data_IF_615253732341
#
_entry.id   IF_615253732341
#
_cell.length_a   1.000
_cell.length_b   1.000
_cell.length_c   1.000
_cell.angle_alpha   90.00
_cell.angle_beta   90.00
_cell.angle_gamma   90.00
#
_symmetry.space_group_name_H-M   'P 1'
#
loop_
_entity.id
_entity.type
_entity.pdbx_description
1 polymer ?
#
# COMPACT_ATOMS: atom_id res chain seq x y z
N UNK A 1 -3.95 27.18 15.04
CA UNK A 1 -5.98 27.27 15.05
C UNK A 1 -5.60 25.94 14.08
N UNK A 2 -6.57 24.99 15.10
CA UNK A 2 -6.64 23.62 14.57
C UNK A 2 -7.59 23.48 14.58
N UNK A 3 -8.18 23.57 13.42
CA UNK A 3 -9.63 23.22 12.60
C UNK A 3 -9.90 22.10 13.29
N UNK A 4 -11.02 21.78 14.03
CA UNK A 4 -11.29 20.25 14.00
C UNK A 4 -12.05 19.77 13.21
N UNK A 5 -11.25 19.17 11.87
CA UNK A 5 -11.85 18.43 10.96
C UNK A 5 -13.23 17.58 12.30
N UNK A 6 -14.59 18.44 11.20
CA UNK A 6 -15.52 17.45 11.56
C UNK A 6 -15.99 15.94 11.10
N UNK A 7 -16.80 14.84 12.24
CA UNK A 7 -16.61 13.47 11.33
C UNK A 7 -16.95 13.34 10.12
N UNK A 8 -17.80 14.45 9.52
CA UNK A 8 -18.44 14.41 8.26
C UNK A 8 -16.74 14.26 7.15
N UNK A 9 -16.29 15.37 7.09
CA UNK A 9 -15.40 15.97 6.43
C UNK A 9 -14.00 14.86 6.71
N UNK A 10 -13.94 14.01 7.36
CA UNK A 10 -12.92 12.94 7.84
C UNK A 10 -13.33 11.96 7.07
N UNK A 11 -14.90 11.45 6.78
CA UNK A 11 -14.83 10.22 6.30
C UNK A 11 -14.79 11.12 4.61
N UNK A 12 -15.24 12.25 4.16
CA UNK A 12 -15.12 12.46 2.89
C UNK A 12 -13.69 12.34 2.54
N UNK A 13 -12.63 12.46 3.21
CA UNK A 13 -11.19 12.72 2.81
C UNK A 13 -11.04 10.95 3.06
N UNK A 14 -11.51 10.34 3.29
CA UNK A 14 -10.82 8.61 3.36
C UNK A 14 -11.46 8.28 2.11
N UNK A 15 -12.61 8.58 1.74
CA UNK A 15 -13.72 8.32 0.03
C UNK A 15 -12.80 8.76 -0.48
N UNK A 16 -12.40 10.06 -0.92
CA UNK A 16 -11.90 10.67 -1.45
C UNK A 16 -10.43 9.81 -2.05
N UNK A 17 -10.01 9.49 -0.87
CA UNK A 17 -8.56 8.79 -0.79
C UNK A 17 -8.60 7.58 -1.59
N UNK A 18 -9.89 6.89 -1.26
CA UNK A 18 -10.07 5.08 -1.46
C UNK A 18 -10.76 5.68 -3.19
N UNK A 19 -11.55 6.57 -3.37
CA UNK A 19 -11.45 6.71 -5.01
C UNK A 19 -10.45 7.02 -5.78
N UNK A 20 -9.30 7.70 -5.54
CA UNK A 20 -7.86 7.83 -5.96
C UNK A 20 -7.35 6.75 -6.24
N UNK A 21 -7.37 5.93 -5.21
CA UNK A 21 -6.61 4.08 -5.45
C UNK A 21 -7.25 3.50 -6.27
N UNK A 22 -8.79 3.56 -6.21
CA UNK A 22 -9.54 2.80 -7.65
C UNK A 22 -9.09 3.36 -8.82
N UNK A 23 -9.05 4.89 -9.23
CA UNK A 23 -8.58 5.38 -10.62
C UNK A 23 -7.10 4.87 -10.55
N UNK A 24 -6.28 5.05 -9.50
CA UNK A 24 -4.71 4.61 -10.27
C UNK A 24 -4.58 3.10 -10.16
N UNK A 25 -5.31 2.40 -9.65
CA UNK A 25 -5.36 0.80 -10.29
C UNK A 25 -6.34 0.44 -11.31
N UNK A 26 -7.25 1.16 -11.68
CA UNK A 26 -7.74 0.53 -13.15
C UNK A 26 -6.67 1.57 -14.12
N UNK A 27 -6.03 2.75 -13.63
CA UNK A 27 -5.24 3.16 -15.01
C UNK A 27 -3.37 2.16 -15.27
N UNK A 28 -3.26 1.90 -13.84
CA UNK A 28 -2.40 1.14 -13.69
C UNK A 28 -2.48 -0.65 -15.01
N UNK A 29 -4.34 -1.25 -14.10
CA UNK A 29 -4.32 -2.28 -14.85
C UNK A 29 -4.67 -2.41 -16.13
N UNK A 30 -5.42 -1.09 -16.74
CA UNK A 30 -6.00 -1.27 -18.29
C UNK A 30 -4.82 -0.13 -19.06
N UNK A 31 -3.93 0.10 -18.54
CA UNK A 31 -2.77 1.50 -19.63
C UNK A 31 -1.66 0.95 -19.05
N UNK A 32 -1.29 -0.03 -18.15
CA UNK A 32 0.16 -0.44 -17.96
C UNK A 32 0.71 1.13 -17.06
N UNK A 33 0.12 1.72 -16.75
CA UNK A 33 0.63 3.06 -16.20
C UNK A 33 1.25 2.81 -15.50
N UNK A 34 2.67 2.36 -15.64
CA UNK A 34 3.46 2.32 -14.10
C UNK A 34 3.91 3.78 -13.83
N UNK A 35 3.84 4.66 -13.62
CA UNK A 35 4.57 6.12 -14.01
C UNK A 35 2.95 6.18 -12.18
N UNK A 36 1.97 5.55 -11.70
CA UNK A 36 0.95 5.70 -11.32
C UNK A 36 0.64 5.06 -9.82
N UNK A 37 2.46 3.89 -10.11
CA UNK A 37 2.47 3.29 -8.89
C UNK A 37 2.65 4.14 -8.09
N UNK A 38 3.70 4.78 -8.00
CA UNK A 38 4.14 6.10 -7.21
C UNK A 38 2.98 6.90 -6.10
N UNK A 39 2.24 7.83 -6.92
CA UNK A 39 1.27 8.07 -6.63
C UNK A 39 0.08 7.22 -5.97
N UNK A 40 -0.28 6.18 -6.34
CA UNK A 40 -0.95 4.98 -5.90
C UNK A 40 -0.45 4.27 -4.16
N UNK A 41 0.96 4.30 -4.27
CA UNK A 41 1.49 4.19 -2.93
C UNK A 41 0.92 4.99 -2.40
N UNK A 42 1.50 6.84 -2.53
CA UNK A 42 1.08 7.60 -1.42
C UNK A 42 0.13 7.69 -0.76
N UNK A 43 -1.38 7.48 -1.97
CA UNK A 43 -2.52 7.55 -1.27
C UNK A 43 -2.86 6.13 -0.17
N UNK A 44 -2.48 5.46 -0.13
CA UNK A 44 -2.03 4.20 0.49
C UNK A 44 -1.55 4.21 1.70
N UNK A 45 -0.59 4.69 1.77
CA UNK A 45 -0.08 5.57 2.66
C UNK A 45 -0.57 6.53 3.75
N UNK A 46 -1.24 7.61 3.19
CA UNK A 46 -2.49 8.69 3.72
C UNK A 46 -3.17 7.79 4.53
N UNK A 47 -3.76 6.49 4.01
CA UNK A 47 -4.65 5.69 5.21
C UNK A 47 -3.76 4.39 5.90
N UNK A 48 -3.25 4.36 5.95
CA UNK A 48 -2.24 2.99 6.83
C UNK A 48 -1.33 4.00 7.47
N UNK A 49 -0.42 5.05 7.19
CA UNK A 49 0.50 5.84 8.18
C UNK A 49 0.04 5.83 9.61
N UNK A 50 0.32 5.96 11.00
CA UNK A 50 -0.29 6.85 11.66
C UNK A 50 -0.10 7.97 11.69
N UNK A 51 -0.89 8.98 12.50
CA UNK A 51 -0.77 10.19 12.50
C UNK A 51 0.40 10.68 13.73
N UNK A 52 0.44 11.88 14.06
CA UNK A 52 0.92 11.99 15.35
C UNK A 52 0.35 11.95 16.79
N UNK A 53 -0.62 10.71 16.76
CA UNK A 53 -1.33 10.32 17.67
C UNK A 53 -1.36 8.93 17.45
N UNK A 54 -0.78 8.08 16.94
CA UNK A 54 -0.53 6.81 16.54
C UNK A 54 -1.53 6.05 15.74
N UNK A 55 -2.28 6.68 15.01
CA UNK A 55 -4.10 6.23 14.54
C UNK A 55 -3.56 6.29 12.89
N UNK A 56 -3.63 5.41 12.37
CA UNK A 56 -3.91 5.56 10.76
C UNK A 56 -5.16 6.10 10.17
N UNK A 57 -5.42 6.46 9.02
CA UNK A 57 -6.93 6.65 8.53
C UNK A 57 -8.05 5.98 8.28
N UNK A 58 -7.83 4.67 8.18
CA UNK A 58 -8.35 3.22 8.78
C UNK A 58 -8.67 3.17 10.03
N UNK A 59 -7.56 3.12 10.96
CA UNK A 59 -7.80 3.11 12.03
C UNK A 59 -8.63 3.91 12.86
N UNK A 60 -8.47 5.10 12.62
CA UNK A 60 -9.84 6.50 13.13
C UNK A 60 -10.84 6.33 11.95
N UNK A 61 -11.21 5.60 10.56
CA UNK A 61 -12.40 5.33 10.58
C UNK A 61 -13.42 4.30 11.61
N UNK A 62 -12.37 3.03 11.91
CA UNK A 62 -12.75 1.95 12.57
C UNK A 62 -13.07 3.11 14.39
N UNK A 63 -13.18 3.88 14.94
CA UNK A 63 -13.35 4.19 15.76
C UNK A 63 -14.80 4.95 15.18
N UNK A 64 -14.76 5.74 14.42
CA UNK A 64 -15.52 6.42 13.88
C UNK A 64 -17.14 5.97 13.41
N UNK A 65 -16.84 4.82 12.98
CA UNK A 65 -17.99 3.66 12.75
C UNK A 65 -18.44 2.68 13.29
N UNK A 66 -17.38 2.56 14.63
CA UNK A 66 -17.78 1.20 15.44
C UNK A 66 -17.15 0.00 15.40
N UNK A 67 -16.65 -0.12 13.93
CA UNK A 67 -16.65 -1.32 13.66
C UNK A 67 -14.79 -1.38 13.21
N UNK A 68 -13.93 -2.70 13.10
CA UNK A 68 -13.06 -3.16 12.86
C UNK A 68 -13.18 -3.58 11.22
N UNK A 69 -11.89 -3.17 10.61
CA UNK A 69 -11.99 -3.75 9.32
C UNK A 69 -11.38 -4.99 9.04
N UNK A 70 -11.97 -6.05 8.48
CA UNK A 70 -11.50 -7.40 8.50
C UNK A 70 -10.55 -7.83 7.55
N UNK A 71 -9.36 -7.96 7.10
CA UNK A 71 -8.50 -8.00 5.94
C UNK A 71 -8.25 -9.09 5.71
N UNK A 72 -8.73 -10.23 4.32
CA UNK A 72 -8.13 -11.38 4.15
C UNK A 72 -6.57 -11.23 4.17
N UNK A 73 -5.73 -12.85 4.84
CA UNK A 73 -4.65 -12.75 4.39
C UNK A 73 -4.22 -14.26 4.44
N UNK A 74 -3.06 -14.81 4.08
CA UNK A 74 -2.05 -16.47 4.31
C UNK A 74 -1.84 -16.55 5.29
N UNK A 75 -2.77 -17.50 6.25
CA UNK A 75 -2.05 -18.34 7.26
C UNK A 75 -0.46 -18.64 6.84
N UNK A 76 0.27 -18.31 8.07
CA UNK A 76 1.58 -18.94 7.99
C UNK A 76 2.06 -20.51 8.66
N UNK A 77 0.87 -21.32 8.85
CA UNK A 77 0.87 -22.55 9.24
C UNK A 77 0.84 -23.44 7.81
N UNK A 78 1.59 -24.44 7.32
CA UNK A 78 1.31 -24.99 6.14
C UNK A 78 0.24 -26.02 6.71
N UNK A 79 -0.62 -26.19 5.64
CA UNK A 79 -0.68 -25.99 4.09
C UNK A 79 -0.92 -24.41 4.18
N UNK A 80 -0.49 -23.33 3.31
CA UNK A 80 -1.08 -21.91 3.76
C UNK A 80 -2.71 -21.88 3.75
N UNK A 81 -3.76 -21.61 4.54
CA UNK A 81 -5.06 -21.39 4.59
C UNK A 81 -5.28 -19.82 4.45
N UNK A 82 -6.46 -19.62 3.81
CA UNK A 82 -6.70 -17.95 3.84
C UNK A 82 -7.26 -17.79 5.62
N UNK A 83 -6.65 -16.79 5.93
CA UNK A 83 -7.19 -16.13 7.51
C UNK A 83 -7.73 -14.91 7.39
N UNK A 84 -8.37 -14.26 8.39
CA UNK A 84 -9.08 -12.94 8.78
C UNK A 84 -8.62 -12.40 9.75
N UNK A 85 -7.68 -11.22 9.69
CA UNK A 85 -7.33 -10.81 10.14
C UNK A 85 -7.33 -8.71 10.44
N UNK A 86 -7.05 -8.54 11.74
CA UNK A 86 -7.51 -7.10 11.90
C UNK A 86 -6.29 -5.77 10.98
N UNK A 87 -6.88 -4.60 10.89
CA UNK A 87 -5.80 -3.96 9.97
C UNK A 87 -4.37 -3.73 10.55
N UNK A 88 -4.20 -4.02 11.63
CA UNK A 88 -2.77 -3.39 12.40
C UNK A 88 -2.08 -4.79 11.92
N UNK A 89 -2.35 -6.05 12.13
CA UNK A 89 -1.74 -7.41 11.97
C UNK A 89 -1.82 -7.35 10.46
N UNK A 90 -2.70 -7.27 9.31
CA UNK A 90 -2.59 -6.89 8.28
C UNK A 90 -1.35 -5.50 7.56
N UNK A 91 -0.98 -4.77 8.17
CA UNK A 91 -0.08 -3.88 7.57
C UNK A 91 1.41 -4.20 8.30
N UNK A 92 1.25 -5.40 9.31
CA UNK A 92 2.51 -5.12 10.20
C UNK A 92 2.65 -6.83 9.98
N UNK A 93 2.21 -7.73 9.21
CA UNK A 93 2.70 -9.16 8.30
C UNK A 93 3.71 -8.92 7.36
N UNK A 94 4.62 -9.43 7.62
CA UNK A 94 5.80 -9.77 6.65
C UNK A 94 5.60 -10.30 5.18
N UNK A 95 5.80 -10.02 4.29
CA UNK A 95 5.42 -10.33 2.95
C UNK A 95 6.78 -10.59 2.45
N UNK A 96 8.25 -10.53 2.55
CA UNK A 96 9.03 -10.57 2.08
C UNK A 96 10.36 -10.28 3.01
N UNK A 97 11.87 -10.74 2.36
CA UNK A 97 12.74 -10.54 3.22
C UNK A 97 13.51 -10.14 2.60
N UNK A 98 14.68 -8.69 2.43
CA UNK A 98 15.70 -8.32 1.79
C UNK A 98 16.98 -8.34 2.92
N UNK A 99 17.87 -8.89 2.02
CA UNK A 99 19.42 -8.88 3.23
C UNK A 99 19.12 -8.98 4.86
N UNK A 100 17.85 -9.81 4.73
CA UNK A 100 17.77 -11.10 6.00
C UNK A 100 17.09 -9.59 6.97
N UNK A 101 16.33 -8.91 6.43
CA UNK A 101 15.23 -7.69 7.40
C UNK A 101 14.23 -8.37 6.73
N UNK A 102 13.07 -8.32 7.49
CA UNK A 102 11.77 -8.88 7.00
C UNK A 102 10.83 -7.23 6.59
N UNK A 103 10.53 -7.78 5.43
CA UNK A 103 9.54 -6.38 4.79
C UNK A 103 8.27 -6.61 4.95
N UNK A 104 7.45 -5.64 5.37
CA UNK A 104 6.01 -5.26 5.60
C UNK A 104 5.13 -4.95 4.73
N UNK A 105 3.70 -4.99 4.77
CA UNK A 105 2.62 -3.82 3.78
C UNK A 105 3.24 -2.43 4.24
N UNK A 106 3.58 -1.83 5.30
CA UNK A 106 3.27 -0.69 5.63
C UNK A 106 4.48 0.06 4.91
N UNK A 107 6.25 -0.94 5.21
CA UNK A 107 7.35 -0.68 4.80
C UNK A 107 7.25 -1.08 3.05
N UNK A 108 7.04 -1.61 2.38
CA UNK A 108 6.39 -1.26 0.68
C UNK A 108 6.47 -0.02 0.43
N UNK A 109 4.88 0.19 0.83
CA UNK A 109 3.98 1.29 1.09
C UNK A 109 5.36 2.78 1.44
N UNK A 110 5.96 2.09 1.92
CA UNK A 110 6.75 3.94 2.65
C UNK A 110 8.00 3.50 1.69
N UNK A 111 8.70 2.92 1.43
CA UNK A 111 9.31 2.74 0.53
C UNK A 111 9.34 2.96 -1.06
N UNK A 112 8.13 2.87 -1.66
CA UNK A 112 7.78 3.19 -2.90
C UNK A 112 7.31 5.02 -2.80
N UNK A 113 6.37 5.21 -1.94
CA UNK A 113 5.90 6.82 -1.59
C UNK A 113 7.19 7.50 -1.80
N UNK A 114 8.34 6.97 -0.83
CA UNK A 114 9.54 7.59 -0.57
C UNK A 114 10.28 8.01 -1.59
N UNK A 115 10.08 7.41 -2.38
CA UNK A 115 11.08 7.61 -3.76
C UNK A 115 11.39 8.95 -4.50
N UNK A 116 12.74 9.73 -3.49
CA UNK A 116 12.75 11.02 -4.19
C UNK A 116 13.42 10.58 -5.61
N UNK A 117 12.93 11.28 -6.61
CA UNK A 117 13.50 11.35 -8.11
C UNK A 117 12.46 11.08 -9.47
N UNK A 118 11.58 10.82 -9.12
CA UNK A 118 10.39 10.19 -10.34
C UNK A 118 9.69 11.84 -10.61
N UNK A 119 10.44 12.94 -10.56
CA UNK A 119 9.73 13.60 -11.13
C UNK A 119 10.02 13.56 -12.72
N UNK A 120 9.03 13.62 -13.27
CA UNK A 120 9.49 13.03 -15.00
C UNK A 120 10.00 14.46 -15.29
N UNK A 121 11.65 13.79 -15.16
CA UNK A 121 12.32 14.04 -16.63
C UNK A 121 12.51 13.38 -17.65
N UNK A 122 12.29 14.45 -18.36
CA UNK A 122 12.79 13.50 -19.79
C UNK A 122 14.23 12.32 -20.24
N UNK A 123 13.90 11.51 -20.47
CA UNK A 123 15.02 10.98 -20.53
C UNK A 123 15.10 8.99 -19.75
N UNK A 124 14.65 8.59 -18.94
CA UNK A 124 14.19 7.24 -18.66
C UNK A 124 13.93 5.71 -19.66
N UNK A 125 15.51 5.33 -19.98
CA UNK A 125 15.79 4.23 -21.15
C UNK A 125 14.56 3.35 -20.78
N UNK A 126 13.93 2.68 -21.73
CA UNK A 126 12.48 2.11 -21.55
C UNK A 126 13.66 0.85 -20.32
N UNK A 127 12.96 0.46 -19.14
CA UNK A 127 13.20 -0.75 -18.71
C UNK A 127 13.90 -1.91 -19.24
N UNK A 128 15.26 -1.92 -18.62
CA UNK A 128 15.59 -3.20 -18.36
C UNK A 128 15.20 -4.20 -18.23
N UNK A 129 13.59 -4.99 -19.27
CA UNK A 129 13.59 -6.42 -19.15
C UNK A 129 14.32 -6.94 -18.58
N UNK A 130 14.81 -7.15 -17.29
CA UNK A 130 15.21 -8.21 -16.70
C UNK A 130 14.99 -9.58 -16.92
N UNK A 131 15.56 -10.10 -18.26
CA UNK A 131 15.46 -11.46 -18.78
C UNK A 131 15.31 -12.63 -17.59
N UNK A 132 14.33 -13.65 -17.96
CA UNK A 132 13.76 -14.90 -17.24
C UNK A 132 14.87 -16.08 -16.85
N UNK A 133 15.73 -15.23 -16.36
CA UNK A 133 17.15 -15.87 -15.66
C UNK A 133 18.34 -15.28 -15.21
N UNK A 134 18.22 -15.36 -13.89
CA UNK A 134 19.73 -15.10 -13.33
C UNK A 134 19.95 -14.32 -12.90
N UNK A 135 19.96 -14.14 -11.34
CA UNK A 135 20.20 -13.56 -10.01
C UNK A 135 20.22 -12.08 -9.77
N UNK A 136 20.02 -12.28 -8.12
CA UNK A 136 19.80 -11.06 -6.95
C UNK A 136 21.22 -10.16 -7.57
N UNK A 137 21.33 -8.78 -7.25
CA UNK A 137 22.48 -8.16 -7.50
C UNK A 137 23.43 -8.23 -6.03
N UNK A 138 24.63 -8.23 -6.48
CA UNK A 138 25.93 -8.08 -5.36
C UNK A 138 26.00 -6.62 -5.57
N UNK A 139 25.10 -6.01 -4.40
CA UNK A 139 24.19 -4.73 -3.35
C UNK A 139 24.05 -4.54 -2.47
N UNK A 140 24.60 -3.98 -1.38
CA UNK A 140 23.51 -3.79 0.03
C UNK A 140 22.50 -3.38 -0.34
N UNK A 141 21.17 -4.03 -0.28
CA UNK A 141 19.72 -3.13 -1.24
C UNK A 141 19.21 -2.83 0.02
N UNK A 142 19.69 -2.64 1.55
CA UNK A 142 19.52 -2.25 1.81
C UNK A 142 19.92 -0.21 2.11
N UNK A 143 20.66 0.35 1.48
CA UNK A 143 21.19 1.40 1.24
C UNK A 143 20.95 2.29 0.03
N UNK A 144 20.63 1.24 -0.77
CA UNK A 144 19.91 2.57 -1.86
C UNK A 144 18.83 2.32 -2.41
N UNK A 145 17.70 1.61 -1.58
CA UNK A 145 16.23 2.03 -1.82
C UNK A 145 16.19 0.87 -3.13
N UNK A 146 16.35 0.13 -3.09
CA UNK A 146 16.45 -0.51 -4.70
C UNK A 146 14.92 -1.29 -5.10
N UNK A 147 14.47 -0.80 -6.15
CA UNK A 147 13.07 -0.92 -6.56
C UNK A 147 12.92 -2.38 -7.65
N UNK A 148 12.33 -3.39 -6.73
CA UNK A 148 12.38 -4.31 -7.56
C UNK A 148 10.55 -4.30 -8.61
N UNK A 149 10.86 -4.87 -9.47
CA UNK A 149 9.04 -4.56 -10.31
C UNK A 149 8.27 -5.79 -9.56
N UNK A 150 8.71 -6.45 -8.47
CA UNK A 150 7.61 -7.04 -7.13
C UNK A 150 7.30 -6.51 -6.29
N UNK A 151 7.82 -4.96 -6.29
CA UNK A 151 6.97 -4.23 -5.23
C UNK A 151 5.73 -3.40 -5.66
N UNK A 152 5.85 -3.64 -7.46
CA UNK A 152 4.44 -2.79 -7.77
C UNK A 152 3.22 -4.11 -7.63
N UNK A 153 3.81 -5.07 -8.17
CA UNK A 153 2.73 -5.72 -7.76
C UNK A 153 2.20 -6.20 -6.49
N UNK A 154 3.16 -5.60 -5.17
CA UNK A 154 2.44 -5.89 -3.48
C UNK A 154 1.78 -4.28 -3.46
N UNK A 155 2.21 -3.55 -4.26
CA UNK A 155 1.28 -2.11 -3.93
C UNK A 155 -0.16 -2.16 -4.65
N UNK A 156 -0.45 -2.93 -6.05
CA UNK A 156 -1.33 -3.21 -6.72
C UNK A 156 -1.95 -4.29 -5.75
N UNK A 157 -1.57 -5.44 -4.91
CA UNK A 157 -2.57 -6.45 -4.11
C UNK A 157 -2.85 -5.54 -3.21
N UNK A 158 -2.03 -4.61 -2.40
CA UNK A 158 -2.22 -4.32 -0.73
C UNK A 158 -3.65 -3.09 -1.33
N UNK A 159 -3.60 -2.34 -2.22
CA UNK A 159 -4.66 -1.07 -3.27
C UNK A 159 -5.67 -2.05 -3.06
N UNK A 160 -5.78 -3.45 -3.89
CA UNK A 160 -6.88 -4.09 -4.33
C UNK A 160 -7.68 -4.55 -2.98
N UNK A 161 -6.63 -4.93 -2.05
CA UNK A 161 -6.99 -5.52 -0.81
C UNK A 161 -7.99 -4.24 0.33
N UNK A 162 -7.39 -3.16 0.11
CA UNK A 162 -8.01 -2.01 0.90
C UNK A 162 -9.11 -1.51 0.37
N UNK A 163 -9.27 -1.50 -1.03
CA UNK A 163 -11.05 -0.79 -1.89
C UNK A 163 -11.55 -1.95 -1.46
N UNK A 164 -11.70 -3.07 -1.71
CA UNK A 164 -12.37 -4.55 -1.50
C UNK A 164 -12.83 -4.63 -0.17
N UNK A 165 -12.06 -4.47 0.91
CA UNK A 165 -12.19 -4.33 1.91
C UNK A 165 -13.29 -3.02 2.63
N UNK A 166 -12.42 -1.98 2.18
CA UNK A 166 -13.41 -0.66 2.58
C UNK A 166 -14.07 -0.41 1.92
N UNK A 167 -14.63 -0.77 0.70
CA UNK A 167 -16.43 -0.56 -0.37
C UNK A 167 -16.92 -1.25 0.04
N UNK A 168 -16.87 -2.83 0.69
CA UNK A 168 -17.40 -3.90 1.44
C UNK A 168 -18.25 -3.75 2.29
N UNK A 169 -17.52 -3.38 3.41
CA UNK A 169 -17.73 -3.02 4.63
C UNK A 169 -18.59 -1.64 4.61
N UNK A 170 -17.85 -0.95 4.28
CA UNK A 170 -18.97 0.91 4.46
C UNK A 170 -20.53 0.68 3.95
N UNK A 171 -20.65 0.18 2.43
CA UNK A 171 -21.98 -0.01 1.97
C UNK A 171 -22.53 -1.25 2.29
N UNK A 172 -22.66 -1.46 3.50
CA UNK A 172 -23.39 -2.26 4.69
C UNK A 172 -23.63 -1.83 5.23
N UNK A 173 -23.41 -0.99 5.65
CA UNK A 173 -23.83 -0.38 7.03
C UNK A 173 -24.67 0.97 6.74
#
# INVERSE_FOLDING_TARGET
MRIKSTKKEFIEEIFDSISNIEFFLKDIIENNAVARIKPLSVEIRKLLNPNSNGDSGLKRVEHVIKRTFIFPDRSKILPPTRIDVGLDEYINRMIFSIGGRPVTRIEVVKLVADQKGAHIDDGIDPLHRQSQGTILPLGNPARDKLFFEQNHLYIIEIAKTIVQVVTRQLSRG
#
